data_IF_434004178392
#
_entry.id   IF_434004178392
#
_cell.length_a   1.000
_cell.length_b   1.000
_cell.length_c   1.000
_cell.angle_alpha   90.00
_cell.angle_beta   90.00
_cell.angle_gamma   90.00
#
_symmetry.space_group_name_H-M   'P 1'
#
loop_
_entity.id
_entity.type
_entity.pdbx_description
1 polymer ?
#
# COMPACT_ATOMS: atom_id res chain seq x y z
N UNK A 1 12.60 -26.19 19.30
CA UNK A 1 11.84 -25.53 19.93
C UNK A 1 10.36 -25.06 18.79
N UNK A 2 9.13 -25.61 19.47
CA UNK A 2 8.01 -24.99 18.67
C UNK A 2 7.80 -23.42 18.45
N UNK A 3 7.22 -23.01 18.06
CA UNK A 3 6.12 -21.64 17.47
C UNK A 3 5.50 -21.42 15.98
N UNK A 4 4.75 -20.01 16.46
CA UNK A 4 4.14 -19.60 15.68
C UNK A 4 4.02 -20.61 13.73
N UNK A 5 5.69 -20.39 13.50
CA UNK A 5 6.28 -20.45 12.14
C UNK A 5 5.37 -20.62 11.19
N UNK A 6 4.33 -20.02 11.05
CA UNK A 6 3.48 -19.15 9.83
C UNK A 6 2.27 -20.60 9.61
N UNK A 7 1.92 -20.98 10.38
CA UNK A 7 1.09 -22.02 11.26
C UNK A 7 1.96 -23.41 10.32
N UNK A 8 2.65 -23.62 10.32
CA UNK A 8 3.05 -24.83 9.94
C UNK A 8 3.77 -25.68 10.79
N UNK A 9 3.19 -27.01 11.17
CA UNK A 9 3.19 -27.54 12.92
C UNK A 9 4.31 -28.03 13.16
N UNK A 10 4.77 -28.16 11.54
CA UNK A 10 6.31 -29.31 11.69
C UNK A 10 7.79 -28.54 11.35
N UNK A 11 7.23 -27.27 11.43
CA UNK A 11 8.91 -26.21 11.27
C UNK A 11 9.33 -25.90 12.88
N UNK A 12 10.35 -26.40 13.23
CA UNK A 12 11.11 -25.83 14.28
C UNK A 12 11.84 -25.17 14.29
N UNK A 13 12.65 -24.41 15.40
CA UNK A 13 13.73 -23.90 15.36
C UNK A 13 14.98 -24.79 16.31
N UNK A 14 16.32 -25.12 15.82
CA UNK A 14 17.21 -25.47 16.61
C UNK A 14 17.60 -24.81 17.96
N UNK A 15 17.66 -23.12 18.10
CA UNK A 15 17.94 -22.48 18.57
C UNK A 15 17.24 -21.47 19.28
N UNK A 16 16.92 -20.72 19.80
CA UNK A 16 16.49 -19.78 20.05
C UNK A 16 17.10 -18.26 21.11
N UNK A 17 16.77 -17.15 20.33
CA UNK A 17 17.45 -16.15 21.41
C UNK A 17 16.91 -14.64 21.40
N UNK A 18 16.65 -14.06 22.78
CA UNK A 18 16.36 -12.75 22.27
C UNK A 18 17.45 -11.83 22.74
N UNK A 19 17.50 -10.44 21.63
CA UNK A 19 18.37 -9.68 21.19
C UNK A 19 17.91 -8.81 21.60
N UNK A 20 18.10 -7.58 22.28
CA UNK A 20 17.87 -6.34 22.16
C UNK A 20 18.45 -4.96 21.10
N UNK A 21 18.22 -4.55 20.14
CA UNK A 21 18.73 -4.26 19.15
C UNK A 21 18.08 -2.44 19.05
N UNK A 22 18.73 -1.14 18.85
CA UNK A 22 18.22 -0.26 18.03
C UNK A 22 19.17 0.06 17.06
N UNK A 23 19.00 -0.12 15.84
CA UNK A 23 19.53 0.39 14.78
C UNK A 23 18.88 0.12 13.47
N UNK A 24 19.54 0.15 12.53
CA UNK A 24 18.73 -0.30 11.23
C UNK A 24 19.34 -1.20 10.46
N UNK A 25 18.39 -1.59 9.08
CA UNK A 25 19.26 -2.58 8.04
C UNK A 25 20.18 -3.15 8.05
N UNK A 26 21.65 -2.13 7.96
CA UNK A 26 23.51 -2.32 8.30
C UNK A 26 23.30 -3.17 10.14
N UNK A 27 22.77 -2.20 10.68
CA UNK A 27 23.29 -2.83 12.39
C UNK A 27 22.70 -4.23 12.46
N UNK A 28 21.38 -4.62 11.96
CA UNK A 28 21.16 -6.08 12.20
C UNK A 28 22.15 -6.48 11.35
N UNK A 29 22.42 -6.74 9.87
CA UNK A 29 23.53 -7.46 9.13
C UNK A 29 24.68 -7.41 9.59
N UNK A 30 25.28 -6.23 10.74
CA UNK A 30 26.28 -6.70 11.36
C UNK A 30 26.33 -7.73 12.33
N UNK A 31 25.18 -7.59 13.07
CA UNK A 31 25.02 -8.38 14.06
C UNK A 31 24.94 -9.98 13.42
N UNK A 32 24.24 -10.57 12.35
CA UNK A 32 23.91 -11.26 11.67
C UNK A 32 25.36 -12.22 11.18
N UNK A 33 26.24 -11.21 11.28
CA UNK A 33 27.66 -11.82 10.20
C UNK A 33 28.47 -11.70 11.63
N UNK A 34 28.63 -11.00 12.73
CA UNK A 34 29.48 -10.99 13.54
C UNK A 34 29.03 -12.37 14.77
N UNK A 35 27.46 -12.55 14.75
CA UNK A 35 27.44 -13.02 16.12
C UNK A 35 26.50 -15.16 15.52
N UNK A 36 26.31 -14.98 14.05
CA UNK A 36 26.00 -15.60 13.60
C UNK A 36 26.49 -16.65 12.08
N UNK A 37 27.21 -16.12 11.77
CA UNK A 37 27.86 -16.75 11.17
C UNK A 37 28.06 -18.08 10.52
N UNK A 38 28.23 -18.93 11.25
CA UNK A 38 27.75 -20.36 10.81
C UNK A 38 26.67 -20.67 10.92
N UNK A 39 25.58 -20.38 10.76
CA UNK A 39 24.40 -20.44 11.08
C UNK A 39 24.12 -20.13 9.75
N UNK A 40 23.40 -21.67 9.04
CA UNK A 40 22.92 -21.71 7.38
C UNK A 40 21.38 -21.17 7.54
N UNK A 41 20.91 -20.75 8.32
CA UNK A 41 19.19 -20.31 8.59
C UNK A 41 18.85 -19.56 9.48
N UNK A 42 18.91 -18.52 9.43
CA UNK A 42 18.39 -17.13 10.41
C UNK A 42 16.57 -17.09 10.46
N UNK A 43 16.05 -16.84 11.46
CA UNK A 43 14.64 -16.84 11.53
C UNK A 43 14.52 -15.60 12.40
N UNK A 44 14.23 -14.33 11.98
CA UNK A 44 14.44 -12.99 12.60
C UNK A 44 12.97 -12.77 13.01
N UNK A 45 12.65 -12.78 14.22
CA UNK A 45 11.25 -12.54 14.44
C UNK A 45 11.12 -10.81 15.18
N UNK A 46 10.14 -10.20 15.12
CA UNK A 46 9.65 -8.96 15.11
C UNK A 46 10.80 -8.06 14.18
N UNK A 47 10.76 -8.26 13.49
CA UNK A 47 11.63 -7.77 12.18
C UNK A 47 10.88 -6.03 11.83
N UNK A 48 9.81 -5.28 12.41
CA UNK A 48 9.84 -4.45 12.43
C UNK A 48 10.37 -3.42 13.63
N UNK A 49 10.84 -3.74 14.45
CA UNK A 49 12.06 -3.11 15.11
C UNK A 49 13.27 -2.75 14.60
N UNK A 50 13.56 -3.05 13.45
CA UNK A 50 14.58 -2.59 12.50
C UNK A 50 14.45 -1.63 11.52
N UNK A 51 14.86 0.09 11.49
CA UNK A 51 14.86 0.59 10.76
C UNK A 51 15.48 0.51 8.93
N UNK A 52 14.74 1.60 8.38
CA UNK A 52 15.54 1.60 7.03
C UNK A 52 16.87 2.34 7.17
N UNK A 53 17.82 1.64 7.17
CA UNK A 53 19.54 2.42 7.13
C UNK A 53 19.67 3.46 6.40
N UNK A 54 19.05 3.94 4.89
CA UNK A 54 18.82 5.43 4.72
C UNK A 54 17.15 4.93 3.67
N UNK A 55 16.24 6.02 4.32
CA UNK A 55 14.51 6.11 3.45
C UNK A 55 15.17 6.73 3.08
N UNK A 56 14.49 6.05 1.43
CA UNK A 56 14.38 7.15 -0.05
C UNK A 56 15.58 7.19 -0.87
N UNK A 57 16.46 6.09 -0.35
CA UNK A 57 17.88 5.85 -1.03
C UNK A 57 17.75 5.37 -1.90
N UNK A 58 18.67 5.08 -2.89
CA UNK A 58 18.60 4.28 -4.49
C UNK A 58 17.89 2.82 -3.61
N UNK A 59 19.26 2.42 -2.82
CA UNK A 59 18.66 0.70 -2.26
C UNK A 59 17.05 0.61 -1.94
N UNK A 60 16.78 1.55 -0.87
CA UNK A 60 15.31 1.56 -0.67
C UNK A 60 14.36 1.35 -1.66
N UNK A 61 14.71 2.59 -2.71
CA UNK A 61 13.44 2.86 -4.07
C UNK A 61 14.19 1.55 -4.91
N UNK A 62 15.03 0.86 -4.99
CA UNK A 62 15.23 -0.55 -5.77
C UNK A 62 14.54 -1.57 -5.05
N UNK A 63 14.43 -1.94 -3.58
CA UNK A 63 13.87 -2.70 -3.28
C UNK A 63 12.44 -2.34 -3.16
N UNK A 64 11.60 -1.13 -3.27
CA UNK A 64 10.17 -0.56 -3.25
C UNK A 64 9.99 -1.05 -5.08
N UNK A 65 10.41 -1.03 -5.47
CA UNK A 65 9.98 -1.05 -7.44
C UNK A 65 10.84 -2.89 -7.86
N UNK A 66 11.65 -3.50 -6.76
CA UNK A 66 10.92 -5.03 -6.87
C UNK A 66 9.57 -5.94 -6.77
N UNK A 67 9.18 -4.86 -5.72
CA UNK A 67 7.93 -5.65 -5.38
C UNK A 67 6.77 -5.34 -6.40
N UNK A 68 6.70 -6.23 -7.81
CA UNK A 68 5.24 -5.87 -8.44
C UNK A 68 4.30 -6.95 -8.29
N UNK A 69 3.48 -6.91 -8.45
CA UNK A 69 2.01 -7.42 -8.15
C UNK A 69 1.90 -8.91 -9.25
N UNK A 70 1.15 -9.69 -8.55
CA UNK A 70 1.53 -11.01 -9.35
C UNK A 70 0.42 -10.13 -10.60
N UNK A 71 0.95 -10.90 -11.80
CA UNK A 71 0.11 -10.68 -13.12
C UNK A 71 -1.26 -10.62 -13.52
N UNK A 72 -1.76 -11.87 -12.73
CA UNK A 72 -3.55 -12.11 -12.85
C UNK A 72 -4.19 -10.89 -12.04
N UNK A 73 -3.40 -10.70 -10.84
CA UNK A 73 -4.48 -9.31 -10.14
C UNK A 73 -4.23 -7.96 -11.17
N UNK A 74 -3.11 -7.45 -11.65
CA UNK A 74 -2.61 -6.56 -12.67
C UNK A 74 -3.99 -6.81 -14.04
N UNK A 75 -4.05 -8.06 -14.53
CA UNK A 75 -5.37 -8.30 -15.65
C UNK A 75 -6.38 -7.73 -15.15
N UNK A 76 -6.75 -8.16 -13.84
CA UNK A 76 -8.33 -8.15 -13.31
C UNK A 76 -8.40 -6.13 -12.75
N UNK A 77 -7.33 -5.69 -12.48
CA UNK A 77 -7.47 -4.24 -12.35
C UNK A 77 -7.24 -3.18 -13.66
N UNK A 78 -6.64 -4.12 -15.05
CA UNK A 78 -6.69 -3.27 -16.34
C UNK A 78 -7.85 -3.42 -16.22
N UNK A 79 -8.72 -4.66 -16.91
CA UNK A 79 -10.41 -4.44 -17.14
C UNK A 79 -11.16 -3.82 -16.22
N UNK A 80 -10.60 -4.07 -14.74
CA UNK A 80 -12.24 -3.08 -14.14
C UNK A 80 -11.64 -1.69 -15.07
N UNK A 81 -10.39 -1.04 -15.24
CA UNK A 81 -10.43 0.73 -15.58
C UNK A 81 -10.39 0.52 -16.71
N UNK A 82 -10.41 -0.65 -17.83
CA UNK A 82 -10.86 -0.60 -19.09
C UNK A 82 -12.22 -0.12 -19.32
N UNK A 83 -13.42 -1.08 -18.56
CA UNK A 83 -14.30 -1.43 -18.21
C UNK A 83 -15.14 -0.32 -17.95
N UNK A 84 -14.60 0.39 -16.62
CA UNK A 84 -15.50 1.45 -15.74
C UNK A 84 -14.92 2.56 -15.79
N UNK A 85 -13.79 3.03 -15.86
CA UNK A 85 -13.00 4.00 -15.75
C UNK A 85 -12.09 4.42 -17.29
N UNK A 86 -12.68 4.28 -18.68
CA UNK A 86 -11.92 4.53 -19.48
C UNK A 86 -10.54 4.98 -19.70
N UNK A 87 -10.24 3.65 -19.04
CA UNK A 87 -8.56 3.80 -18.49
C UNK A 87 -7.75 2.78 -19.46
N UNK A 88 -6.19 2.94 -19.64
CA UNK A 88 -5.27 2.14 -20.15
C UNK A 88 -4.13 2.86 -20.20
N UNK A 89 -3.03 1.96 -20.10
CA UNK A 89 -1.66 2.27 -19.91
C UNK A 89 -1.25 2.82 -20.98
N UNK A 90 -2.03 2.91 -22.02
CA UNK A 90 -1.50 3.62 -23.97
C UNK A 90 -2.23 4.77 -23.57
N UNK A 91 -3.21 5.36 -23.27
CA UNK A 91 -3.93 6.56 -23.45
C UNK A 91 -3.79 7.06 -21.97
N UNK A 92 -3.46 6.79 -20.63
CA UNK A 92 -3.10 7.08 -19.28
C UNK A 92 -1.35 7.49 -19.46
N UNK A 93 -0.62 7.01 -20.32
CA UNK A 93 1.26 6.85 -20.31
C UNK A 93 1.53 5.85 -18.95
N UNK A 94 0.93 5.06 -18.80
CA UNK A 94 1.65 4.51 -17.53
C UNK A 94 1.76 2.83 -18.13
N UNK A 95 2.14 2.77 -19.35
CA UNK A 95 3.13 1.62 -19.70
C UNK A 95 4.41 1.33 -18.93
N UNK A 96 4.39 0.60 -17.85
CA UNK A 96 5.37 -0.09 -17.10
C UNK A 96 6.69 -0.72 -18.17
N UNK A 97 7.81 -0.41 -17.95
CA UNK A 97 8.62 -0.96 -18.86
C UNK A 97 9.01 -2.55 -18.02
N UNK A 98 9.12 -3.25 -18.89
CA UNK A 98 9.74 -5.01 -18.24
C UNK A 98 11.22 -4.15 -17.06
N UNK A 99 12.05 -3.75 -17.41
CA UNK A 99 12.68 -3.12 -16.36
C UNK A 99 11.96 -1.74 -15.66
N UNK A 100 12.49 -1.89 -14.23
CA UNK A 100 12.13 -0.79 -13.55
C UNK A 100 12.94 0.38 -12.94
N UNK A 101 13.97 0.32 -13.94
CA UNK A 101 15.55 1.48 -13.71
C UNK A 101 14.61 2.77 -14.58
N UNK A 102 13.92 2.40 -15.60
CA UNK A 102 12.78 4.20 -16.42
C UNK A 102 11.77 4.24 -15.42
N UNK A 103 12.00 5.46 -15.36
CA UNK A 103 10.35 6.32 -15.16
C UNK A 103 10.26 7.06 -15.81
N UNK A 104 9.13 7.09 -16.25
CA UNK A 104 8.43 7.78 -17.43
C UNK A 104 7.42 8.86 -17.16
N UNK A 105 6.93 10.16 -17.98
CA UNK A 105 6.16 10.70 -16.93
C UNK A 105 4.56 10.35 -16.93
N UNK A 106 3.62 10.19 -15.94
CA UNK A 106 2.29 9.64 -16.15
C UNK A 106 1.76 11.04 -16.31
N UNK A 107 0.27 10.29 -17.21
CA UNK A 107 -0.96 11.00 -17.33
C UNK A 107 -1.93 11.11 -16.54
N UNK A 108 -2.11 9.43 -16.29
CA UNK A 108 -3.21 8.98 -15.61
C UNK A 108 -4.21 8.66 -16.05
N UNK A 109 -5.57 8.20 -15.90
CA UNK A 109 -6.70 7.72 -16.36
C UNK A 109 -7.55 9.42 -16.24
N UNK A 110 -8.65 9.20 -16.53
CA UNK A 110 -10.04 10.27 -16.88
C UNK A 110 -10.73 10.07 -15.09
N UNK A 111 -10.33 10.18 -13.90
CA UNK A 111 -10.57 9.37 -12.58
C UNK A 111 -10.20 9.71 -12.14
N UNK A 112 -10.91 10.35 -10.38
CA UNK A 112 -10.27 10.39 -9.21
C UNK A 112 -10.18 9.18 -8.56
N UNK A 113 -9.09 8.59 -7.56
CA UNK A 113 -9.59 7.64 -6.57
C UNK A 113 -8.91 8.20 -5.28
N UNK A 114 -9.95 7.63 -4.73
CA UNK A 114 -9.37 8.25 -3.00
C UNK A 114 -9.47 6.81 -1.88
N UNK A 115 -8.24 6.67 -0.87
CA UNK A 115 -8.55 5.52 -0.33
C UNK A 115 -8.96 6.25 1.15
N UNK A 116 -9.86 5.79 1.66
CA UNK A 116 -10.38 6.35 2.61
C UNK A 116 -11.01 5.37 3.59
N UNK A 117 -9.60 5.47 4.31
CA UNK A 117 -9.33 4.65 5.65
C UNK A 117 -10.32 5.10 6.67
N UNK A 118 -10.88 4.02 7.41
CA UNK A 118 -12.63 4.70 8.19
C UNK A 118 -12.50 3.53 9.68
N UNK A 119 -12.75 2.36 9.42
CA UNK A 119 -12.86 1.21 10.67
C UNK A 119 -12.18 1.21 12.27
N UNK A 120 -11.09 0.83 12.64
CA UNK A 120 -10.41 1.41 13.77
C UNK A 120 -10.25 2.84 13.69
N UNK A 121 -9.72 3.49 12.43
CA UNK A 121 -9.76 4.80 12.74
C UNK A 121 -10.32 5.57 13.04
N UNK A 122 -11.43 5.70 13.09
CA UNK A 122 -12.56 6.52 13.23
C UNK A 122 -12.79 6.02 15.21
N UNK A 123 -12.26 5.05 15.52
CA UNK A 123 -11.68 5.08 16.81
C UNK A 123 -10.95 6.00 17.57
N UNK A 124 -9.29 5.56 16.61
CA UNK A 124 -8.43 6.10 17.20
C UNK A 124 -7.67 7.01 16.61
N UNK A 125 -8.38 8.09 15.98
CA UNK A 125 -7.65 8.73 15.29
C UNK A 125 -9.31 10.03 14.31
N UNK A 126 -9.82 9.30 14.84
CA UNK A 126 -11.20 10.49 14.47
C UNK A 126 -10.31 12.28 14.15
N UNK A 127 -10.28 12.95 15.08
CA UNK A 127 -9.84 14.10 14.85
C UNK A 127 -9.45 14.50 13.90
N UNK A 128 -8.58 13.21 12.69
CA UNK A 128 -7.27 13.39 11.88
C UNK A 128 -8.45 13.28 10.51
N UNK A 129 -9.47 12.08 10.23
CA UNK A 129 -10.31 11.77 9.47
C UNK A 129 -11.24 12.92 9.09
N UNK A 130 -11.76 12.80 7.81
CA UNK A 130 -12.98 13.92 7.45
C UNK A 130 -14.04 13.06 7.88
N UNK A 131 -15.57 13.89 8.26
CA UNK A 131 -16.37 13.19 8.06
C UNK A 131 -17.11 13.08 6.89
N UNK A 132 -18.34 12.12 6.47
CA UNK A 132 -18.92 11.72 5.34
C UNK A 132 -19.01 12.71 4.47
N UNK A 133 -19.52 13.91 4.64
CA UNK A 133 -20.10 15.06 4.30
C UNK A 133 -18.94 16.17 3.96
N UNK A 134 -17.44 15.88 5.05
CA UNK A 134 -16.77 16.65 4.82
C UNK A 134 -15.88 16.20 3.61
N UNK A 135 -15.74 14.58 3.69
CA UNK A 135 -15.00 13.91 2.52
C UNK A 135 -15.64 14.26 0.87
N UNK A 136 -16.92 14.50 1.00
CA UNK A 136 -17.37 14.70 -0.24
C UNK A 136 -17.27 16.31 -0.73
N UNK A 137 -17.78 16.77 0.18
CA UNK A 137 -17.45 18.47 -0.41
C UNK A 137 -16.03 18.56 -0.65
N UNK A 138 -14.96 17.78 -0.06
CA UNK A 138 -13.64 17.49 -0.50
C UNK A 138 -13.33 17.10 -2.22
N UNK A 139 -14.30 16.26 -2.23
CA UNK A 139 -14.13 15.68 -3.76
C UNK A 139 -14.61 16.49 -4.43
N UNK A 140 -15.70 16.79 -4.25
CA UNK A 140 -16.34 17.97 -5.21
C UNK A 140 -15.33 19.54 -5.53
N UNK A 141 -15.02 20.27 -4.58
CA UNK A 141 -13.80 21.02 -4.68
C UNK A 141 -12.89 20.61 -5.25
N UNK A 142 -12.32 19.43 -5.53
CA UNK A 142 -11.50 18.90 -6.27
C UNK A 142 -11.76 18.65 -7.65
N UNK A 143 -12.61 17.78 -7.90
CA UNK A 143 -13.35 17.64 -9.15
C UNK A 143 -13.60 19.27 -9.95
N UNK A 144 -14.43 19.83 -9.08
CA UNK A 144 -14.16 21.12 -10.29
C UNK A 144 -13.21 21.68 -10.85
N UNK A 145 -12.07 21.48 -10.12
CA UNK A 145 -11.00 21.66 -10.35
C UNK A 145 -10.32 21.27 -11.87
N UNK A 146 -10.78 19.74 -12.02
CA UNK A 146 -10.32 19.68 -13.26
C UNK A 146 -11.99 19.37 -14.36
N UNK A 147 -11.95 19.64 -15.55
CA UNK A 147 -13.02 20.29 -15.87
C UNK A 147 -13.49 18.69 -17.10
N UNK A 148 -13.01 17.32 -16.89
CA UNK A 148 -13.91 16.33 -17.77
C UNK A 148 -13.68 14.91 -16.25
N UNK A 149 -14.04 14.33 -15.03
CA UNK A 149 -13.14 13.79 -14.68
C UNK A 149 -14.80 12.45 -13.96
N UNK A 150 -14.66 11.31 -14.05
CA UNK A 150 -15.06 10.59 -13.55
C UNK A 150 -14.88 10.04 -12.23
N UNK A 151 -15.79 10.19 -10.93
CA UNK A 151 -15.37 10.01 -9.99
C UNK A 151 -15.50 8.26 -9.19
N UNK A 152 -14.48 7.71 -8.61
CA UNK A 152 -15.02 6.20 -8.58
C UNK A 152 -13.97 6.11 -7.52
N UNK A 153 -14.68 6.09 -6.07
CA UNK A 153 -14.17 6.01 -4.83
C UNK A 153 -13.72 4.46 -4.25
N UNK A 154 -12.42 3.86 -4.66
CA UNK A 154 -11.60 2.81 -4.00
C UNK A 154 -11.37 3.00 -3.68
N UNK A 155 -11.29 1.78 -2.44
CA UNK A 155 -10.43 1.71 -1.02
C UNK A 155 -11.45 2.46 0.08
N UNK A 156 -13.11 1.75 0.85
CA UNK A 156 -13.61 1.97 1.81
C UNK A 156 -13.14 0.84 2.67
N UNK A 157 -12.12 0.42 3.37
CA UNK A 157 -12.56 -0.48 4.39
C UNK A 157 -13.88 -0.80 4.96
N UNK A 158 -14.83 0.77 4.81
CA UNK A 158 -16.28 0.96 6.02
C UNK A 158 -17.06 -0.12 5.09
N UNK A 159 -18.10 -0.25 6.01
CA UNK A 159 -19.45 -0.93 5.70
C UNK A 159 -20.72 -0.44 4.55
N UNK A 160 -21.35 -1.43 4.52
CA UNK A 160 -22.07 -0.93 2.78
C UNK A 160 -23.16 0.56 3.65
N UNK A 161 -23.02 0.84 4.51
CA UNK A 161 -24.23 1.27 5.02
C UNK A 161 -23.47 3.13 5.18
N UNK A 162 -22.22 3.05 5.49
CA UNK A 162 -21.30 4.10 5.02
C UNK A 162 -20.96 4.39 3.92
N UNK A 163 -20.85 3.44 2.67
CA UNK A 163 -20.78 3.70 1.24
C UNK A 163 -21.71 4.09 0.69
N UNK A 164 -23.27 4.02 1.12
CA UNK A 164 -24.54 4.11 0.76
C UNK A 164 -24.96 5.55 1.07
N UNK A 165 -24.38 6.08 2.39
CA UNK A 165 -24.62 7.52 3.30
C UNK A 165 -23.98 8.48 2.25
N UNK A 166 -22.33 8.22 2.13
CA UNK A 166 -21.55 8.78 0.84
C UNK A 166 -22.08 9.09 -0.26
N UNK A 167 -22.47 7.93 -0.99
CA UNK A 167 -23.37 8.03 -2.58
C UNK A 167 -24.33 9.11 -2.37
N UNK A 168 -25.32 9.10 -1.10
CA UNK A 168 -26.01 10.22 -0.95
C UNK A 168 -26.08 11.45 -1.21
N UNK A 169 -24.94 11.54 -0.22
CA UNK A 169 -23.86 13.21 -0.38
C UNK A 169 -23.40 13.57 -1.36
N UNK A 170 -22.86 12.40 -2.47
CA UNK A 170 -22.25 13.02 -4.06
C UNK A 170 -23.34 13.34 -4.88
N UNK A 171 -24.24 12.50 -4.70
CA UNK A 171 -25.65 12.89 -5.42
C UNK A 171 -25.83 14.17 -4.58
N UNK A 172 -26.32 14.50 -3.53
CA UNK A 172 -26.78 15.72 -3.03
C UNK A 172 -25.90 17.02 -4.03
N UNK A 173 -24.69 16.56 -3.96
CA UNK A 173 -23.86 17.60 -4.62
C UNK A 173 -23.67 17.53 -6.03
N UNK A 174 -24.36 17.49 -6.80
CA UNK A 174 -24.46 16.81 -8.02
C UNK A 174 -23.24 16.10 -8.82
N UNK A 175 -22.60 15.71 -8.35
CA UNK A 175 -21.53 14.44 -8.81
C UNK A 175 -21.81 13.14 -9.16
#
# INVERSE_FOLDING_TARGET
>A
MSGWFFTYPNVRARQFLCVSIQGDSNTLADLVERDHSEAMSLFIDRAEAILHSSFGDSYYWEARRSMRYAKHLVEIGDKFRSEKLNSNDVSDKTVLDKSWDETKKAIGGPFVCIHWRRRDFVHSHSAHIPSIEGTAELVKKFCDGFSFMFFHSFLLDADETFAWNYKRQMTALEL
#
